data_IF_975446582952
#
_entry.id   IF_975446582952
#
_cell.length_a   1.000
_cell.length_b   1.000
_cell.length_c   1.000
_cell.angle_alpha   90.00
_cell.angle_beta   90.00
_cell.angle_gamma   90.00
#
_symmetry.space_group_name_H-M   'P 1'
#
loop_
_entity.id
_entity.type
_entity.pdbx_description
1 polymer ?
#
# COMPACT_ATOMS: atom_id res chain seq x y z
N UNK A 1 -12.06 28.90 47.69
CA UNK A 1 -13.80 28.08 47.40
C UNK A 1 -13.96 28.45 45.90
N UNK A 2 -14.93 29.23 45.70
CA UNK A 2 -15.47 29.64 44.21
C UNK A 2 -15.07 29.77 43.13
N UNK A 3 -13.61 30.99 43.51
CA UNK A 3 -12.74 31.04 42.41
C UNK A 3 -12.21 30.22 42.02
N UNK A 4 -11.57 28.94 42.97
CA UNK A 4 -10.78 27.93 42.51
C UNK A 4 -11.52 26.64 41.62
N UNK A 5 -12.77 26.76 41.98
CA UNK A 5 -13.37 25.80 40.89
C UNK A 5 -14.03 26.08 39.87
N UNK A 6 -14.23 27.48 39.87
CA UNK A 6 -13.56 28.38 38.10
C UNK A 6 -12.63 27.98 37.54
N UNK A 7 -11.95 28.57 38.27
CA UNK A 7 -10.29 28.46 37.27
C UNK A 7 -10.09 26.82 36.80
N UNK A 8 -10.52 25.68 37.89
CA UNK A 8 -10.17 24.32 37.58
C UNK A 8 -11.19 24.03 35.91
N UNK A 9 -12.81 24.33 36.35
CA UNK A 9 -13.55 24.56 35.19
C UNK A 9 -13.20 24.94 33.77
N UNK A 10 -12.46 26.09 33.73
CA UNK A 10 -11.84 26.83 33.04
C UNK A 10 -10.89 26.03 32.32
N UNK A 11 -9.64 25.25 33.15
CA UNK A 11 -8.51 24.54 32.91
C UNK A 11 -9.07 23.06 32.35
N UNK A 12 -10.81 22.62 32.78
CA UNK A 12 -11.28 21.84 32.18
C UNK A 12 -11.36 21.71 30.97
N UNK A 13 -12.04 22.59 30.57
CA UNK A 13 -12.49 22.82 29.14
C UNK A 13 -11.71 23.30 28.35
N UNK A 14 -10.53 24.17 28.51
CA UNK A 14 -9.20 24.07 27.82
C UNK A 14 -8.80 22.95 27.25
N UNK A 15 -8.88 22.25 28.36
CA UNK A 15 -8.21 20.74 27.87
C UNK A 15 -9.04 20.05 27.09
N UNK A 16 -10.14 20.16 27.21
CA UNK A 16 -11.37 19.34 26.27
C UNK A 16 -11.51 20.17 25.25
N UNK A 17 -11.45 21.47 25.03
CA UNK A 17 -11.16 21.85 23.37
C UNK A 17 -9.97 21.71 22.95
N UNK A 18 -9.03 21.65 23.30
CA UNK A 18 -7.78 21.02 22.91
C UNK A 18 -7.39 19.40 22.61
N UNK A 19 -7.92 18.55 22.84
CA UNK A 19 -8.78 17.56 23.31
C UNK A 19 -9.12 17.00 21.48
N UNK A 20 -10.47 17.99 21.55
CA UNK A 20 -11.10 18.11 20.24
C UNK A 20 -10.73 18.55 18.80
N UNK A 21 -9.71 19.57 19.19
CA UNK A 21 -9.04 19.87 18.40
C UNK A 21 -7.79 18.67 17.74
N UNK A 22 -7.41 18.63 18.46
CA UNK A 22 -5.78 17.49 18.07
C UNK A 22 -6.36 15.62 17.69
N UNK A 23 -8.49 15.86 17.89
CA UNK A 23 -9.06 14.73 17.56
C UNK A 23 -9.60 14.97 15.73
N UNK A 24 -9.85 15.86 15.51
CA UNK A 24 -9.54 16.46 14.39
C UNK A 24 -8.43 16.61 13.47
N UNK A 25 -7.87 16.36 14.21
CA UNK A 25 -6.35 17.02 13.87
C UNK A 25 -5.81 15.48 12.65
N UNK A 26 -6.00 16.01 11.11
CA UNK A 26 -5.84 14.92 10.15
C UNK A 26 -4.66 14.10 10.13
N UNK A 27 -3.31 14.39 10.59
CA UNK A 27 -2.17 14.06 10.67
C UNK A 27 -2.21 12.65 11.69
N UNK A 28 -3.56 12.71 13.05
CA UNK A 28 -3.59 11.42 13.79
C UNK A 28 -4.41 11.13 13.23
N UNK A 29 -5.27 11.58 12.34
CA UNK A 29 -6.80 10.43 11.92
C UNK A 29 -6.86 9.75 10.78
N UNK A 30 -5.65 9.59 10.26
CA UNK A 30 -5.51 9.10 8.43
C UNK A 30 -5.95 7.73 8.40
N UNK A 31 -5.85 7.07 9.53
CA UNK A 31 -6.02 5.61 9.35
C UNK A 31 -7.58 5.69 10.19
N UNK A 32 -8.06 6.32 10.87
CA UNK A 32 -9.44 6.84 12.36
C UNK A 32 -10.50 7.17 11.17
N UNK A 33 -10.14 8.21 10.19
CA UNK A 33 -11.22 8.85 9.60
C UNK A 33 -11.56 8.24 8.09
N UNK A 34 -10.77 6.96 7.65
CA UNK A 34 -11.41 6.13 6.78
C UNK A 34 -10.91 4.88 6.87
N UNK A 35 -11.09 3.93 7.55
CA UNK A 35 -10.42 2.79 7.53
C UNK A 35 -11.00 2.01 6.35
N UNK A 36 -12.20 2.28 5.77
CA UNK A 36 -11.88 1.51 4.64
C UNK A 36 -11.29 1.53 3.39
N UNK A 37 -10.81 2.82 3.03
CA UNK A 37 -9.51 3.29 2.05
C UNK A 37 -8.32 2.98 2.29
N UNK A 38 -8.07 3.14 3.91
CA UNK A 38 -6.61 2.38 4.29
C UNK A 38 -6.72 0.73 3.58
N UNK A 39 -7.44 0.03 4.14
CA UNK A 39 -8.03 -1.32 3.79
C UNK A 39 -7.85 -1.18 2.36
N UNK A 40 -8.68 -0.78 1.65
CA UNK A 40 -8.74 -1.24 0.02
C UNK A 40 -7.50 -0.80 -0.54
N UNK A 41 -7.02 0.43 -0.01
CA UNK A 41 -5.27 0.99 -0.89
C UNK A 41 -4.56 -0.63 -0.53
N UNK A 42 -4.18 -1.44 0.77
CA UNK A 42 -3.46 -2.29 0.98
C UNK A 42 -3.63 -3.29 0.13
N UNK A 43 -5.13 -3.66 0.14
CA UNK A 43 -5.69 -4.71 -1.05
C UNK A 43 -5.54 -4.63 -2.30
N UNK A 44 -5.52 -3.41 -2.89
CA UNK A 44 -5.18 -2.82 -4.42
C UNK A 44 -3.55 -2.87 -4.08
N UNK A 45 -2.68 -2.96 -3.43
CA UNK A 45 -1.07 -3.27 -3.19
C UNK A 45 -0.71 -4.91 -3.88
N UNK A 46 -1.39 -5.61 -2.61
CA UNK A 46 -0.61 -6.55 -2.23
C UNK A 46 -1.81 -7.74 -3.85
N UNK A 47 -2.88 -7.10 -4.54
CA UNK A 47 -3.93 -7.79 -4.95
C UNK A 47 -2.57 -7.56 -6.58
N UNK A 48 -2.02 -6.17 -6.57
CA UNK A 48 -1.09 -6.05 -7.72
C UNK A 48 0.09 -6.70 -8.03
N UNK A 49 0.74 -6.41 -6.99
CA UNK A 49 2.04 -6.94 -6.61
C UNK A 49 1.78 -8.42 -6.76
N UNK A 50 1.14 -9.21 -5.95
CA UNK A 50 0.63 -11.33 -5.90
C UNK A 50 0.19 -11.64 -7.55
N UNK A 51 -0.95 -10.44 -8.47
CA UNK A 51 -1.28 -10.69 -9.55
C UNK A 51 0.39 -10.64 -10.62
N UNK A 52 1.03 -9.68 -10.64
CA UNK A 52 2.42 -9.51 -11.21
C UNK A 52 3.28 -10.55 -10.99
N UNK A 53 3.07 -11.38 -9.70
CA UNK A 53 4.17 -11.69 -9.37
C UNK A 53 3.50 -13.33 -9.90
N UNK A 54 2.76 -13.75 -9.49
CA UNK A 54 1.68 -14.73 -10.03
C UNK A 54 1.94 -15.14 -12.08
N UNK A 55 1.80 -13.64 -12.67
CA UNK A 55 2.04 -13.69 -14.25
C UNK A 55 3.07 -14.16 -14.92
N UNK A 56 4.14 -13.92 -13.76
CA UNK A 56 5.07 -13.84 -13.98
C UNK A 56 5.63 -15.34 -13.89
N UNK A 57 5.19 -16.04 -13.03
CA UNK A 57 5.64 -17.40 -12.83
C UNK A 57 4.98 -18.04 -13.71
N UNK A 58 3.54 -17.78 -14.24
CA UNK A 58 2.85 -19.28 -15.09
C UNK A 58 3.30 -18.93 -16.58
N UNK A 59 4.09 -17.13 -16.77
CA UNK A 59 4.27 -17.25 -18.33
C UNK A 59 5.61 -17.11 -18.49
N UNK A 60 6.96 -17.56 -17.59
CA UNK A 60 7.71 -17.82 -17.36
C UNK A 60 8.35 -18.28 -19.23
N UNK A 61 9.57 -17.92 -19.43
CA UNK A 61 9.98 -18.05 -21.04
C UNK A 61 9.97 -19.38 -20.95
N UNK A 62 9.80 -19.90 -22.11
CA UNK A 62 9.73 -20.97 -22.85
C UNK A 62 10.40 -21.10 -24.17
N UNK A 63 11.67 -21.35 -24.09
CA UNK A 63 12.68 -21.50 -25.55
C UNK A 63 11.83 -22.02 -26.41
N UNK A 64 11.38 -20.62 -27.72
CA UNK A 64 10.64 -21.77 -28.79
C UNK A 64 11.52 -22.55 -29.82
N UNK A 65 11.18 -23.13 -29.96
CA UNK A 65 11.87 -24.82 -30.94
C UNK A 65 11.71 -23.65 -32.26
N UNK A 66 12.61 -22.95 -32.27
CA UNK A 66 13.06 -21.94 -33.83
C UNK A 66 13.99 -23.31 -34.85
N UNK A 67 13.16 -23.45 -35.95
CA UNK A 67 14.26 -24.00 -36.68
C UNK A 67 15.29 -22.88 -37.49
N UNK A 68 16.47 -23.21 -36.72
CA UNK A 68 17.51 -23.03 -37.48
C UNK A 68 17.93 -23.83 -38.42
N UNK A 69 18.12 -22.84 -39.78
CA UNK A 69 18.33 -22.76 -41.07
C UNK A 69 19.78 -24.03 -40.90
N UNK A 70 19.88 -24.80 -41.45
CA UNK A 70 21.37 -25.88 -41.78
C UNK A 70 22.36 -25.38 -42.10
N UNK A 71 22.15 -24.22 -42.80
CA UNK A 71 23.04 -23.20 -43.08
C UNK A 71 23.94 -22.19 -42.24
N UNK A 72 22.98 -22.18 -41.34
CA UNK A 72 23.59 -21.23 -40.02
C UNK A 72 24.37 -21.92 -38.79
N UNK A 73 24.01 -23.34 -38.73
CA UNK A 73 25.19 -24.15 -38.12
C UNK A 73 26.49 -23.87 -37.87
N UNK A 74 26.86 -23.99 -36.93
CA UNK A 74 28.59 -23.76 -36.83
C UNK A 74 28.85 -24.92 -37.35
N UNK A 75 29.02 -26.19 -37.04
CA UNK A 75 29.00 -27.75 -37.87
C UNK A 75 27.83 -27.56 -38.96
N UNK A 76 29.06 -27.51 -40.07
CA UNK A 76 27.76 -27.94 -41.31
C UNK A 76 27.65 -29.62 -41.52
N UNK A 77 26.12 -29.88 -41.80
CA UNK A 77 25.56 -30.82 -41.91
C UNK A 77 25.61 -31.46 -43.86
N UNK A 78 26.54 -32.49 -44.08
CA UNK A 78 27.03 -32.86 -45.37
C UNK A 78 25.74 -33.65 -45.77
N UNK A 79 25.36 -33.94 -46.87
CA UNK A 79 24.35 -35.13 -47.37
C UNK A 79 24.95 -35.64 -48.18
#
# INVERSE_FOLDING_TARGET
MQNEELEELKEQYYQEDLKKVKKSDFKNSWANSSPYIFYLSIACFVLMTWGGCYKLYTKRYHKPKVEVQSSTLYTPQYK
#
